data_IF_588237037028
#
_entry.id   IF_588237037028
#
_cell.length_a   1.000
_cell.length_b   1.000
_cell.length_c   1.000
_cell.angle_alpha   90.00
_cell.angle_beta   90.00
_cell.angle_gamma   90.00
#
_symmetry.space_group_name_H-M   'P 1'
#
loop_
_entity.id
_entity.type
_entity.pdbx_description
1 polymer ?
#
# COMPACT_ATOMS: atom_id res chain seq x y z
N UNK A 1 7.94 -2.92 16.23
CA UNK A 1 8.27 -2.35 15.12
C UNK A 1 7.09 -1.83 14.23
N UNK A 2 6.42 -0.83 14.30
CA UNK A 2 5.61 -0.74 13.43
C UNK A 2 6.22 -0.31 11.90
N UNK A 3 5.33 -1.10 11.23
CA UNK A 3 5.38 -1.43 9.71
C UNK A 3 5.02 0.00 8.79
N UNK A 4 6.12 0.26 8.17
CA UNK A 4 6.17 1.82 7.33
C UNK A 4 6.07 1.48 6.20
N UNK A 5 4.84 1.47 5.80
CA UNK A 5 4.26 1.36 4.28
C UNK A 5 4.88 2.60 3.57
N UNK A 6 4.53 3.79 3.90
CA UNK A 6 4.47 5.05 3.66
C UNK A 6 5.74 5.80 3.79
N UNK A 7 6.43 6.08 2.90
CA UNK A 7 7.49 7.15 2.64
C UNK A 7 7.21 8.64 1.89
N UNK A 8 8.02 9.23 1.43
CA UNK A 8 8.28 10.35 0.97
C UNK A 8 7.22 10.08 -0.02
N UNK A 9 7.45 9.09 -1.09
CA UNK A 9 6.72 9.04 -2.51
C UNK A 9 5.86 7.75 -2.21
N UNK A 10 5.13 7.44 -1.15
CA UNK A 10 3.80 6.62 -0.57
C UNK A 10 4.77 5.21 -0.79
N UNK A 11 3.80 4.15 -1.24
CA UNK A 11 3.96 2.86 -1.13
C UNK A 11 4.99 2.51 -1.90
N UNK A 12 6.70 1.67 -1.78
CA UNK A 12 7.01 0.83 -3.02
C UNK A 12 7.40 -0.02 -3.30
N UNK A 13 7.47 -0.74 -4.02
CA UNK A 13 8.21 -2.32 -4.11
C UNK A 13 7.90 -2.59 -5.65
N UNK A 14 7.96 -4.13 -6.00
CA UNK A 14 8.21 -4.71 -7.03
C UNK A 14 6.60 -5.55 -7.34
N UNK A 15 5.89 -5.07 -8.34
CA UNK A 15 5.24 -5.66 -8.66
C UNK A 15 4.74 -7.71 -8.34
N UNK A 16 3.46 -7.78 -7.57
CA UNK A 16 3.49 -9.19 -7.19
C UNK A 16 4.04 -9.53 -6.05
N UNK A 17 5.20 -8.54 -5.75
CA UNK A 17 5.58 -8.85 -4.13
C UNK A 17 5.29 -7.58 -3.27
N UNK A 18 4.45 -8.40 -1.43
CA UNK A 18 4.08 -7.18 -0.41
C UNK A 18 5.23 -6.67 -0.35
N UNK A 19 4.43 -5.12 -0.36
CA UNK A 19 3.35 -4.20 -0.34
C UNK A 19 2.83 -4.32 -1.65
N UNK A 20 3.04 -4.20 -2.76
CA UNK A 20 2.72 -4.11 -4.06
C UNK A 20 1.70 -5.49 -4.79
N UNK A 21 0.98 -5.74 -4.47
CA UNK A 21 0.44 -6.43 -4.76
C UNK A 21 -1.48 -6.20 -4.74
N UNK A 22 -2.30 -6.20 -6.07
CA UNK A 22 -3.07 -6.26 -6.23
C UNK A 22 -4.35 -6.32 -4.86
N UNK A 23 -4.60 -7.52 -3.99
CA UNK A 23 -5.35 -7.14 -2.86
C UNK A 23 -5.21 -6.17 -1.88
N UNK A 24 -3.83 -6.05 -1.50
CA UNK A 24 -3.34 -4.91 -0.91
C UNK A 24 -3.73 -3.30 -1.61
N UNK A 25 -3.63 -3.13 -2.68
CA UNK A 25 -3.59 -2.22 -3.23
C UNK A 25 -5.00 -1.35 -3.41
N UNK A 26 -6.17 -2.71 -3.71
CA UNK A 26 -7.57 -2.89 -3.55
C UNK A 26 -8.27 -1.89 -2.17
N UNK A 27 -7.40 -2.57 -0.77
CA UNK A 27 -7.64 -2.33 0.41
C UNK A 27 -7.38 -0.91 1.04
N UNK A 28 -5.98 -0.50 -0.19
CA UNK A 28 -5.54 0.94 0.27
C UNK A 28 -6.19 1.70 -0.28
N UNK A 29 -6.98 1.77 -1.99
CA UNK A 29 -7.96 2.73 -2.38
C UNK A 29 -9.21 2.70 -1.67
N UNK A 30 -9.76 1.64 -0.88
CA UNK A 30 -11.04 1.39 -0.59
C UNK A 30 -10.79 2.07 0.65
N UNK A 31 -9.93 2.16 1.85
CA UNK A 31 -9.56 2.82 2.78
C UNK A 31 -9.28 4.36 2.40
N UNK A 32 -8.25 4.90 1.72
CA UNK A 32 -8.29 6.17 0.92
C UNK A 32 -9.08 6.84 0.63
N UNK A 33 -10.14 5.93 0.00
CA UNK A 33 -11.59 6.78 -0.50
C UNK A 33 -12.91 7.04 0.73
N UNK A 34 -12.51 6.05 1.51
CA UNK A 34 -13.70 6.33 2.56
C UNK A 34 -13.38 7.71 3.21
N UNK A 35 -14.14 8.78 3.27
CA UNK A 35 -14.26 9.92 4.02
C UNK A 35 -15.62 9.79 5.36
#
# INVERSE_FOLDING_TARGET
MSRKYFGTDGVRGRVGQYPITPDFVLRLGYAAGRV
#
